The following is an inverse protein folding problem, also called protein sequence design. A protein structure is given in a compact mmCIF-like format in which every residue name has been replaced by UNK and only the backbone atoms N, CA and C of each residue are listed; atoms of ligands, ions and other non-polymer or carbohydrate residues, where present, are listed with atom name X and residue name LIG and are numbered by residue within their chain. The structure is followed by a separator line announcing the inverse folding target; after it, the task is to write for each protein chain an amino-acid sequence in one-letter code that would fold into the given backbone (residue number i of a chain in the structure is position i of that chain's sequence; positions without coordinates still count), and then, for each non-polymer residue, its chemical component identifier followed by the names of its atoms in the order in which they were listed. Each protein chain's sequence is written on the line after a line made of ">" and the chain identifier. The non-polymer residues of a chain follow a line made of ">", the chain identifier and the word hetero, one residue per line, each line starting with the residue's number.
data_IF_216504306176
#
_entry.id   IF_216504306176
#
_cell.length_a   1.000
_cell.length_b   1.000
_cell.length_c   1.000
_cell.angle_alpha   90.00
_cell.angle_beta   90.00
_cell.angle_gamma   90.00
#
_symmetry.space_group_name_H-M   'P 1'
#
loop_
_entity.id
_entity.type
_entity.pdbx_description
1 polymer ?
#
# COMPACT_ATOMS: atom_id res chain seq x y z
N UNK A 1 0.78 -5.65 8.77
CA UNK A 1 -0.03 -4.46 8.67
C UNK A 1 -1.28 -4.17 9.36
N UNK A 2 -1.09 -3.10 10.57
CA UNK A 2 -2.27 -2.72 11.64
C UNK A 2 -3.09 -1.79 11.66
N UNK A 3 -3.38 -0.53 10.66
CA UNK A 3 -3.98 0.20 10.56
C UNK A 3 -5.61 0.00 10.99
N UNK A 4 -6.24 -0.92 10.46
CA UNK A 4 -7.58 -1.23 11.01
C UNK A 4 -7.30 -1.77 12.99
N UNK A 5 -7.74 -0.79 13.82
CA UNK A 5 -7.27 -1.36 15.37
C UNK A 5 -8.11 -2.57 15.24
N UNK A 6 -9.45 -2.22 14.98
CA UNK A 6 -10.64 -3.32 14.92
C UNK A 6 -10.54 -4.74 14.99
N UNK A 7 -9.50 -5.05 13.77
CA UNK A 7 -9.07 -6.30 13.73
C UNK A 7 -7.51 -6.51 13.87
N UNK A 8 -7.06 -5.66 13.89
CA UNK A 8 -5.81 -5.83 14.08
C UNK A 8 -5.09 -5.83 16.14
N UNK A 9 -5.70 -7.06 17.05
CA UNK A 9 -5.74 -6.59 17.83
C UNK A 9 -4.73 -7.61 18.59
N UNK A 10 -4.17 -7.23 19.67
CA UNK A 10 -2.69 -8.16 20.20
C UNK A 10 -2.66 -9.19 20.15
N UNK A 11 -4.09 -9.80 20.98
CA UNK A 11 -4.20 -11.47 20.32
C UNK A 11 -3.97 -11.87 19.33
N UNK A 12 -4.52 -11.30 18.36
CA UNK A 12 -4.89 -11.53 16.85
C UNK A 12 -3.25 -11.78 16.37
N UNK A 13 -2.56 -10.35 16.77
CA UNK A 13 -0.91 -10.31 15.99
C UNK A 13 -0.45 -11.83 17.12
N UNK A 14 -0.01 -12.02 18.30
CA UNK A 14 0.53 -12.79 18.85
C UNK A 14 -0.05 -14.81 18.45
N UNK A 15 -0.93 -14.73 17.88
CA UNK A 15 -1.94 -15.66 17.31
C UNK A 15 -1.46 -16.12 15.50
N UNK A 16 -0.53 -15.21 15.09
CA UNK A 16 0.17 -15.00 13.80
C UNK A 16 1.15 -15.45 14.51
N UNK A 17 2.45 -14.98 15.15
CA UNK A 17 3.48 -15.44 15.09
C UNK A 17 3.52 -16.55 15.71
N UNK A 18 2.60 -16.86 16.33
CA UNK A 18 2.41 -18.27 17.33
C UNK A 18 2.62 -19.21 16.43
N UNK A 19 1.90 -19.30 15.00
CA UNK A 19 1.22 -19.97 13.87
C UNK A 19 2.46 -20.28 13.12
N UNK A 20 2.86 -19.03 12.40
CA UNK A 20 4.61 -19.24 12.08
C UNK A 20 5.54 -19.73 12.36
N UNK A 21 6.08 -19.54 14.06
CA UNK A 21 6.96 -20.19 14.59
C UNK A 21 6.18 -21.96 14.53
N UNK A 22 5.27 -21.88 14.75
CA UNK A 22 4.92 -23.36 14.83
C UNK A 22 5.28 -24.14 13.56
N UNK A 23 4.75 -23.66 12.59
CA UNK A 23 5.48 -23.71 11.70
C UNK A 23 6.54 -23.72 10.79
N UNK A 24 7.76 -23.17 11.57
CA UNK A 24 9.05 -23.19 11.16
C UNK A 24 9.20 -21.91 10.36
N UNK A 25 8.17 -20.92 10.56
CA UNK A 25 8.89 -20.38 9.48
C UNK A 25 8.97 -18.79 10.20
N UNK A 26 10.22 -19.13 10.55
CA UNK A 26 10.92 -17.75 10.77
C UNK A 26 10.85 -16.23 10.56
N UNK A 27 11.41 -15.22 10.50
CA UNK A 27 11.40 -13.91 9.77
C UNK A 27 12.74 -13.35 10.51
N UNK A 28 13.44 -12.13 9.96
CA UNK A 28 14.57 -12.00 10.30
C UNK A 28 14.08 -10.08 10.74
N UNK A 29 13.26 -9.59 10.33
CA UNK A 29 12.94 -8.32 10.92
C UNK A 29 11.01 -8.31 11.45
N UNK A 30 10.70 -7.61 12.38
CA UNK A 30 9.63 -7.35 12.12
C UNK A 30 8.98 -6.23 12.60
N UNK A 31 8.42 -5.37 12.03
CA UNK A 31 7.50 -3.66 11.69
C UNK A 31 5.59 -4.06 12.39
N UNK A 32 5.23 -2.86 12.89
CA UNK A 32 4.31 -2.40 12.87
C UNK A 32 4.04 -1.04 12.05
N UNK A 33 3.05 -1.19 11.10
CA UNK A 33 2.49 -0.44 10.23
C UNK A 33 1.94 1.33 10.70
N UNK A 34 1.66 1.31 12.25
CA UNK A 34 1.13 2.32 12.80
C UNK A 34 2.24 2.91 13.62
N UNK A 35 3.26 2.19 13.45
CA UNK A 35 4.45 3.08 14.35
C UNK A 35 5.80 3.51 12.91
N UNK A 36 4.86 3.69 11.98
CA UNK A 36 5.56 4.36 10.76
C UNK A 36 5.09 5.09 10.03
N UNK A 37 4.11 5.93 10.83
CA UNK A 37 3.38 7.29 10.24
C UNK A 37 4.23 8.39 9.72
N UNK A 38 5.22 8.60 10.03
CA UNK A 38 6.58 9.38 9.74
C UNK A 38 7.00 9.31 8.31
N UNK A 39 6.99 8.17 8.14
CA UNK A 39 7.82 7.50 6.84
C UNK A 39 6.15 8.12 5.60
N UNK A 40 5.17 7.19 6.10
CA UNK A 40 3.95 7.67 5.66
C UNK A 40 3.83 9.28 4.83
N UNK A 41 3.85 9.89 6.16
CA UNK A 41 3.35 11.48 5.76
C UNK A 41 4.76 12.01 5.04
N UNK A 42 5.83 11.60 5.12
CA UNK A 42 6.86 12.07 4.23
C UNK A 42 6.88 11.67 2.80
N UNK A 43 6.40 10.29 2.60
CA UNK A 43 6.54 9.89 1.15
C UNK A 43 5.04 10.15 0.33
N UNK A 44 3.99 10.75 1.76
CA UNK A 44 2.68 11.74 1.09
C UNK A 44 2.89 13.01 0.77
N UNK A 45 3.84 13.75 1.16
CA UNK A 45 4.61 15.05 0.77
C UNK A 45 5.14 15.46 -0.66
N UNK A 46 6.42 14.23 -0.46
CA UNK A 46 6.73 13.78 -1.64
C UNK A 46 5.88 14.07 -2.75
N UNK A 47 4.86 13.10 -2.73
CA UNK A 47 3.79 13.13 -3.89
C UNK A 47 3.40 14.25 -4.00
N UNK A 48 2.84 14.90 -2.84
CA UNK A 48 1.99 16.65 -3.58
C UNK A 48 3.12 17.77 -4.01
N UNK A 49 4.45 17.31 -3.84
CA UNK A 49 5.56 18.40 -4.20
C UNK A 49 6.06 18.32 -5.54
N UNK A 50 5.33 17.09 -5.82
CA UNK A 50 5.56 16.38 -7.19
C UNK A 50 4.54 16.63 -8.14
N UNK A 51 3.50 16.83 -7.55
CA UNK A 51 2.45 17.18 -8.08
C UNK A 51 1.39 15.93 -8.57
N UNK A 52 1.65 14.81 -8.06
CA UNK A 52 1.19 13.44 -8.12
C UNK A 52 -0.20 13.37 -7.27
N UNK A 53 0.10 14.32 -6.56
CA UNK A 53 -1.23 14.36 -5.13
C UNK A 53 -1.88 15.72 -5.04
N UNK A 54 -2.43 16.15 -4.37
CA UNK A 54 -3.84 17.01 -3.98
C UNK A 54 -4.49 17.04 -3.17
N UNK A 55 -4.53 17.93 -2.34
CA UNK A 55 -5.69 18.36 -1.29
C UNK A 55 -6.69 18.50 -1.61
N UNK A 56 -8.17 18.04 -1.26
CA UNK A 56 -9.21 18.19 -1.09
C UNK A 56 -10.00 17.47 -0.11
N UNK A 57 -10.82 18.97 0.67
CA UNK A 57 -11.41 18.71 1.91
C UNK A 57 -11.13 17.83 2.64
N UNK A 58 -10.30 18.17 3.41
CA UNK A 58 -9.08 17.87 4.20
C UNK A 58 -8.47 16.49 3.96
N UNK A 59 -8.31 15.97 2.71
CA UNK A 59 -8.27 14.49 2.74
C UNK A 59 -6.89 15.07 1.38
N UNK A 60 -5.86 13.82 1.43
CA UNK A 60 -5.33 13.90 0.32
C UNK A 60 -4.96 13.41 -0.95
N UNK A 61 -5.35 13.33 -2.23
CA UNK A 61 -5.60 12.37 -3.54
C UNK A 61 -4.71 12.01 -3.86
N UNK A 62 -4.76 10.95 -4.78
CA UNK A 62 -3.42 10.85 -5.44
C UNK A 62 -4.33 11.10 -7.03
N UNK A 63 -3.50 11.89 -7.81
CA UNK A 63 -3.94 12.35 -9.19
C UNK A 63 -3.36 10.70 -10.31
N UNK A 64 -4.74 9.87 -10.27
CA UNK A 64 -4.49 9.06 -11.50
C UNK A 64 -3.98 9.79 -13.44
N UNK A 65 -3.07 9.52 -13.90
CA UNK A 65 -2.65 9.82 -15.59
C UNK A 65 -4.73 9.20 -16.01
N UNK A 66 -5.11 10.49 -16.68
CA UNK A 66 -6.33 9.65 -17.62
C UNK A 66 -6.40 9.64 -18.84
N UNK A 67 -4.73 8.96 -19.58
CA UNK A 67 -4.51 8.45 -20.50
C UNK A 67 -3.32 7.42 -20.46
N UNK A 68 -3.53 6.22 -21.05
CA UNK A 68 -2.75 4.99 -21.60
C UNK A 68 -2.86 4.17 -20.30
N UNK A 69 -1.89 3.07 -20.10
CA UNK A 69 -2.13 1.83 -19.79
C UNK A 69 -0.97 2.08 -18.41
N UNK A 70 -1.54 1.14 -17.21
CA UNK A 70 -0.78 0.41 -16.51
C UNK A 70 -1.12 -0.80 -16.32
N UNK A 71 0.60 -1.42 -16.59
CA UNK A 71 0.86 -3.01 -16.97
C UNK A 71 1.30 -3.49 -15.92
N UNK A 72 0.67 -4.85 -14.97
CA UNK A 72 1.26 -5.18 -14.31
C UNK A 72 1.97 -6.45 -14.45
N UNK A 73 3.38 -6.61 -14.61
CA UNK A 73 4.00 -7.60 -14.59
C UNK A 73 4.09 -8.65 -13.95
N UNK A 74 3.37 -10.05 -14.06
CA UNK A 74 3.21 -10.35 -12.82
C UNK A 74 3.61 -11.78 -13.00
N UNK A 75 4.76 -12.41 -12.06
CA UNK A 75 5.39 -13.62 -12.75
C UNK A 75 4.75 -14.93 -12.95
N UNK A 76 3.33 -14.97 -12.64
CA UNK A 76 2.35 -15.94 -12.70
C UNK A 76 1.66 -16.16 -13.68
N UNK A 77 1.00 -14.69 -13.91
CA UNK A 77 -0.18 -14.46 -15.02
C UNK A 77 0.35 -13.35 -16.03
N UNK A 78 1.15 -13.32 -15.61
CA UNK A 78 2.10 -12.86 -17.30
C UNK A 78 1.87 -11.37 -16.86
N UNK A 79 1.61 -10.15 -18.36
CA UNK A 79 1.23 -9.34 -18.14
C UNK A 79 -0.49 -8.88 -17.96
N UNK A 80 -0.70 -8.19 -17.52
CA UNK A 80 -1.99 -7.95 -17.15
C UNK A 80 -1.85 -6.07 -16.86
N UNK A 81 -2.93 -5.60 -18.26
CA UNK A 81 -3.18 -4.32 -18.38
C UNK A 81 -4.20 -3.94 -18.08
N UNK A 82 -4.10 -2.39 -17.50
CA UNK A 82 -5.07 -1.92 -16.73
C UNK A 82 -5.71 -0.11 -17.71
N UNK A 83 -6.77 -0.33 -18.32
CA UNK A 83 -6.96 1.65 -18.82
C UNK A 83 -6.85 2.47 -17.81
N UNK A 84 -6.01 3.61 -17.76
CA UNK A 84 -6.20 4.59 -16.69
C UNK A 84 -7.17 5.62 -17.01
N UNK A 85 -7.74 5.23 -18.13
CA UNK A 85 -9.39 5.94 -17.93
C UNK A 85 -10.21 5.31 -17.13
N UNK A 86 -9.85 4.43 -17.01
CA UNK A 86 -11.07 3.47 -15.88
C UNK A 86 -10.53 4.11 -14.42
N UNK A 87 -9.60 3.95 -13.83
CA UNK A 87 -9.02 4.48 -12.48
C UNK A 87 -9.61 5.73 -11.89
N UNK A 88 -10.16 5.85 -11.11
CA UNK A 88 -10.10 7.18 -10.70
C UNK A 88 -8.94 7.58 -9.37
N UNK A 89 -9.03 9.07 -9.25
CA UNK A 89 -8.09 9.53 -8.50
C UNK A 89 -8.42 8.79 -6.78
N UNK A 90 -7.89 8.49 -6.46
CA UNK A 90 -8.01 7.88 -5.01
C UNK A 90 -7.18 8.80 -3.45
N UNK A 91 -7.97 8.63 -2.30
CA UNK A 91 -7.59 9.09 -1.34
C UNK A 91 -6.61 8.48 -0.94
N UNK A 92 -4.99 8.82 -0.50
CA UNK A 92 -3.96 8.03 0.31
C UNK A 92 -3.62 8.48 1.53
N UNK A 93 -4.11 9.78 2.09
CA UNK A 93 -4.70 10.40 3.58
C UNK A 93 -6.00 10.99 3.62
N UNK A 94 -6.63 10.37 4.09
CA UNK A 94 -8.33 10.52 5.01
C UNK A 94 -8.08 12.20 5.58
N UNK A 95 -9.42 12.67 5.87
CA UNK A 95 -9.17 13.83 6.91
C UNK A 95 -8.97 14.02 7.86
N UNK A 96 -9.10 12.91 8.72
CA UNK A 96 -8.90 12.32 9.79
C UNK A 96 -7.28 12.29 10.27
N UNK A 97 -6.19 12.31 9.11
CA UNK A 97 -5.11 12.05 9.47
C UNK A 97 -4.94 10.52 8.43
N UNK A 98 -5.63 9.72 9.32
CA UNK A 98 -5.22 8.40 8.65
C UNK A 98 -4.61 7.99 7.02
N UNK A 99 -3.93 7.18 7.02
CA UNK A 99 -3.15 6.60 5.48
C UNK A 99 -4.16 5.33 5.33
N UNK A 100 -4.64 5.33 3.93
CA UNK A 100 -5.37 4.14 3.01
C UNK A 100 -4.40 3.07 3.02
N UNK A 101 -5.03 1.59 2.88
CA UNK A 101 -4.13 0.55 3.06
C UNK A 101 -3.40 0.80 1.54
N UNK A 102 -3.74 1.18 0.44
CA UNK A 102 -3.34 1.20 -1.19
C UNK A 102 -2.28 1.98 -0.72
N UNK A 103 -1.71 3.20 -0.18
CA UNK A 103 -0.32 4.52 0.19
C UNK A 103 0.37 3.45 1.15
N UNK A 104 0.10 2.68 2.51
CA UNK A 104 1.27 2.64 3.08
C UNK A 104 1.30 1.36 2.75
N UNK A 105 1.54 0.32 2.26
CA UNK A 105 1.92 -1.10 1.70
C UNK A 105 2.95 -0.74 1.14
N UNK A 106 2.66 0.45 -0.60
CA UNK A 106 3.59 0.80 -1.27
C UNK A 106 4.93 1.44 -0.59
N UNK A 107 4.45 2.50 0.59
CA UNK A 107 5.10 3.09 0.87
C UNK A 107 6.07 2.77 2.08
N UNK A 108 5.98 0.86 2.34
CA UNK A 108 6.35 0.68 3.10
C UNK A 108 7.37 -0.79 2.73
N UNK A 109 7.43 -1.31 1.96
CA UNK A 109 7.99 -1.65 0.57
C UNK A 109 8.82 -1.17 -0.07
N UNK A 110 8.91 0.36 -0.31
CA UNK A 110 9.49 1.07 -0.93
C UNK A 110 10.76 1.22 -0.22
N UNK A 111 10.12 2.20 1.25
CA UNK A 111 11.27 2.27 2.20
C UNK A 111 12.10 1.11 2.69
N UNK A 112 11.80 -0.14 2.68
CA UNK A 112 11.95 -1.33 3.40
C UNK A 112 12.72 -2.76 1.77
N UNK A 113 12.74 -1.65 0.84
CA UNK A 113 13.11 -2.39 -0.25
C UNK A 113 12.97 -3.56 -0.50
N UNK A 114 11.40 -3.93 -0.79
CA UNK A 114 10.87 -4.88 -0.82
C UNK A 114 11.34 -5.47 -2.35
N UNK A 115 11.68 -6.40 -3.30
CA UNK A 115 12.18 -6.98 -3.95
C UNK A 115 11.14 -7.33 -5.07
N UNK A 116 10.21 -8.08 -4.16
CA UNK A 116 9.31 -9.23 -4.84
C UNK A 116 8.19 -9.02 -3.45
N UNK A 117 7.10 -8.76 -4.30
CA UNK A 117 5.89 -9.13 -3.41
C UNK A 117 5.05 -10.19 -4.03
N UNK A 118 4.56 -10.80 -2.51
CA UNK A 118 3.79 -12.73 -3.17
C UNK A 118 2.70 -12.48 -2.31
N UNK A 119 1.45 -12.32 -2.42
CA UNK A 119 0.31 -12.14 -2.08
C UNK A 119 -1.04 -12.83 -3.14
N UNK A 120 -2.17 -12.95 -2.66
CA UNK A 120 -3.52 -13.52 -2.87
C UNK A 120 -3.95 -12.98 -4.34
N UNK A 121 -4.32 -13.27 -5.16
CA UNK A 121 -5.02 -12.83 -6.28
C UNK A 121 -6.28 -11.77 -6.28
N UNK A 122 -6.81 -11.87 -4.80
CA UNK A 122 -7.89 -10.68 -5.17
C UNK A 122 -7.28 -9.28 -4.75
N UNK A 123 -5.76 -9.67 -4.03
CA UNK A 123 -5.34 -7.91 -4.71
C UNK A 123 -4.41 -7.47 -5.79
N UNK A 124 -4.94 -8.07 -7.25
CA UNK A 124 -4.95 -8.10 -8.16
C UNK A 124 -5.17 -6.50 -8.71
N UNK A 125 -6.67 -6.41 -8.49
CA UNK A 125 -7.22 -5.05 -8.85
C UNK A 125 -6.61 -3.77 -7.88
N UNK A 126 -6.00 -4.01 -7.07
CA UNK A 126 -5.32 -2.98 -6.25
C UNK A 126 -3.83 -2.55 -6.99
N UNK A 127 -2.86 -3.66 -7.95
CA UNK A 127 -1.78 -3.49 -8.33
C UNK A 127 -1.66 -2.06 -9.04
N UNK A 128 -2.44 -1.75 -10.28
CA UNK A 128 -2.64 -0.82 -10.89
C UNK A 128 -2.05 0.32 -9.67
N UNK A 129 -3.53 0.94 -9.10
CA UNK A 129 -2.91 1.82 -7.94
C UNK A 129 -1.95 2.13 -7.32
N UNK A 130 -1.33 0.99 -6.90
CA UNK A 130 -0.11 1.02 -6.05
C UNK A 130 0.95 0.83 -7.52
N UNK A 131 1.22 0.46 -8.31
CA UNK A 131 2.75 1.02 -9.40
C UNK A 131 2.66 2.47 -9.63
N UNK A 132 1.06 3.15 -9.87
CA UNK A 132 0.93 4.28 -10.12
C UNK A 132 2.07 4.93 -8.88
N UNK A 133 1.89 4.37 -7.94
CA UNK A 133 2.36 5.35 -6.27
C UNK A 133 3.81 5.91 -6.35
N UNK A 134 4.65 4.30 -7.23
CA UNK A 134 5.52 4.32 -7.19
C UNK A 134 6.98 5.09 -8.24
#
# INVERSE_FOLDING_TARGET
>A
EDTDQERSTEESIEQILEAMRWLGLDWDEYYRQTARRSVHQQLAQELVDRGCAYMHAGAWWFRVPKEGETIVHDELLGDVSFQNAQLKDFVIRRSDGSFVYNFVVVADDADMRITHVIRGDDHLNNTPKQILIL
#
